data_IF_218284793602
#
_entry.id   IF_218284793602
#
_cell.length_a   1.000
_cell.length_b   1.000
_cell.length_c   1.000
_cell.angle_alpha   90.00
_cell.angle_beta   90.00
_cell.angle_gamma   90.00
#
_symmetry.space_group_name_H-M   'P 1'
#
loop_
_entity.id
_entity.type
_entity.pdbx_description
1 polymer ?
#
# COMPACT_ATOMS: atom_id res chain seq x y z
N UNK A 1 7.51 16.42 -2.55
CA UNK A 1 6.91 15.73 -1.29
C UNK A 1 5.68 15.67 -2.31
N UNK A 2 5.07 14.31 -2.07
CA UNK A 2 3.72 13.75 -2.83
C UNK A 2 2.61 13.55 -1.87
N UNK A 3 1.41 13.58 -1.76
CA UNK A 3 0.33 12.62 -1.16
C UNK A 3 -0.58 11.69 -1.90
N UNK A 4 -0.65 10.72 -1.10
CA UNK A 4 -2.04 9.69 -1.71
C UNK A 4 -3.30 10.01 -1.07
N UNK A 5 -4.05 9.31 -1.17
CA UNK A 5 -5.51 9.42 -0.21
C UNK A 5 -5.69 7.85 0.20
N UNK A 6 -6.22 7.15 0.88
CA UNK A 6 -7.00 6.05 1.27
C UNK A 6 -8.45 6.50 0.90
N UNK A 7 -8.71 5.49 0.19
CA UNK A 7 -9.93 5.13 -0.23
C UNK A 7 -11.01 4.25 0.56
N UNK A 8 -12.65 4.79 0.68
CA UNK A 8 -13.30 3.92 1.36
C UNK A 8 -13.59 2.59 1.42
N UNK A 9 -12.85 2.01 1.41
CA UNK A 9 -12.86 0.18 0.76
C UNK A 9 -13.28 -0.60 1.87
N UNK A 10 -12.98 -0.16 3.03
CA UNK A 10 -13.80 -0.67 4.33
C UNK A 10 -14.67 0.54 4.96
N UNK A 11 -15.74 -0.65 5.85
CA UNK A 11 -16.51 -0.17 7.10
C UNK A 11 -17.93 0.49 6.30
N UNK A 12 -18.88 1.64 6.97
CA UNK A 12 -19.69 2.30 6.65
C UNK A 12 -20.02 2.65 5.36
N UNK A 13 -18.44 3.44 5.07
CA UNK A 13 -18.55 4.04 3.85
C UNK A 13 -18.34 3.69 2.42
N UNK A 14 -18.08 2.34 2.80
CA UNK A 14 -18.05 1.19 1.39
C UNK A 14 -18.58 1.02 0.83
N UNK A 15 -18.25 1.41 -0.67
CA UNK A 15 -19.22 0.60 -1.49
C UNK A 15 -18.24 0.89 -3.13
N UNK A 16 -18.84 -0.11 -4.19
CA UNK A 16 -18.40 0.78 -5.27
C UNK A 16 -18.68 1.74 -6.09
N UNK A 17 -19.72 2.46 -5.58
CA UNK A 17 -20.22 3.81 -5.99
C UNK A 17 -18.77 4.65 -5.25
N UNK A 18 -18.83 4.44 -3.75
CA UNK A 18 -17.68 5.68 -2.72
C UNK A 18 -16.64 5.23 -3.55
N UNK A 19 -16.25 4.51 -3.28
CA UNK A 19 -14.65 3.85 -4.14
C UNK A 19 -14.46 4.56 -5.38
N UNK A 20 -15.61 4.76 -6.50
CA UNK A 20 -15.29 5.53 -7.27
C UNK A 20 -15.33 6.65 -7.22
N UNK A 21 -16.45 7.53 -6.74
CA UNK A 21 -16.44 8.63 -6.58
C UNK A 21 -15.12 9.12 -5.88
N UNK A 22 -14.77 8.53 -4.79
CA UNK A 22 -13.35 8.96 -4.06
C UNK A 22 -12.42 8.76 -5.29
N UNK A 23 -11.73 7.79 -5.81
CA UNK A 23 -11.11 7.62 -6.65
C UNK A 23 -10.98 8.54 -7.87
N UNK A 24 -12.12 8.79 -8.22
CA UNK A 24 -12.25 10.08 -9.48
C UNK A 24 -11.95 11.56 -8.85
N UNK A 25 -12.57 11.79 -7.34
CA UNK A 25 -12.53 13.30 -6.99
C UNK A 25 -10.97 13.42 -7.04
N UNK A 26 -10.37 11.98 -5.98
CA UNK A 26 -8.58 12.25 -5.52
C UNK A 26 -7.72 12.60 -6.93
N UNK A 27 -8.55 12.06 -8.16
CA UNK A 27 -7.72 12.37 -9.21
C UNK A 27 -7.93 13.71 -9.83
N UNK A 28 -8.86 13.92 -9.81
CA UNK A 28 -9.17 15.43 -10.03
C UNK A 28 -8.97 16.68 -9.37
N UNK A 29 -8.48 16.55 -7.93
CA UNK A 29 -8.10 17.11 -6.67
C UNK A 29 -6.22 17.05 -6.89
N UNK A 30 -5.73 16.12 -7.27
CA UNK A 30 -4.33 16.07 -7.78
C UNK A 30 -3.48 15.43 -7.05
N UNK A 31 -4.30 14.34 -6.21
CA UNK A 31 -3.47 13.19 -5.42
C UNK A 31 -2.59 12.46 -6.34
N UNK A 32 -1.65 11.38 -6.11
CA UNK A 32 -0.40 11.41 -6.66
C UNK A 32 -1.32 9.63 -7.01
N UNK A 33 -1.76 9.66 -6.03
CA UNK A 33 -2.24 8.09 -5.89
C UNK A 33 -3.48 7.48 -4.84
N UNK A 34 -4.39 6.62 -5.02
CA UNK A 34 -5.37 5.87 -4.02
C UNK A 34 -4.75 4.84 -3.77
N UNK A 35 -5.38 4.27 -2.20
CA UNK A 35 -4.48 3.42 -1.95
C UNK A 35 -5.73 2.53 -1.03
N UNK A 36 -5.52 0.91 -0.85
CA UNK A 36 -6.52 0.30 -0.14
C UNK A 36 -6.03 -0.68 0.79
N UNK A 37 -6.23 -1.15 1.88
CA UNK A 37 -5.89 -1.99 2.44
C UNK A 37 -5.79 -3.54 2.68
N UNK A 38 -5.48 -4.78 3.05
CA UNK A 38 -5.52 -5.74 3.28
C UNK A 38 -5.96 -6.20 4.61
N UNK A 39 -7.14 -7.09 4.36
CA UNK A 39 -7.48 -8.24 5.23
C UNK A 39 -8.48 -9.35 4.63
N UNK A 40 -8.34 -10.50 4.60
CA UNK A 40 -9.04 -11.63 4.05
C UNK A 40 -9.84 -12.19 4.86
N UNK A 41 -10.09 -12.25 6.47
CA UNK A 41 -11.24 -12.47 7.19
C UNK A 41 -10.73 -11.43 8.72
N UNK A 42 -11.67 -11.30 9.66
CA UNK A 42 -11.20 -10.72 10.26
C UNK A 42 -12.22 -11.00 11.95
N UNK A 43 -11.31 -11.79 13.09
CA UNK A 43 -12.07 -12.54 14.16
C UNK A 43 -13.15 -11.60 14.67
N UNK A 44 -13.66 -12.13 15.31
CA UNK A 44 -15.18 -11.45 16.27
C UNK A 44 -14.76 -10.46 17.24
N UNK A 45 -14.55 -9.90 17.56
CA UNK A 45 -14.02 -8.97 18.38
C UNK A 45 -12.39 -8.35 18.52
N UNK A 46 -12.60 -8.54 17.36
CA UNK A 46 -10.75 -7.55 16.79
C UNK A 46 -10.92 -5.85 17.39
N UNK A 47 -9.87 -5.65 18.04
CA UNK A 47 -9.92 -4.15 18.12
C UNK A 47 -9.64 -3.44 16.29
N UNK A 48 -8.58 -4.14 15.52
CA UNK A 48 -8.31 -3.71 14.35
C UNK A 48 -8.23 -5.25 13.53
N UNK A 49 -8.41 -4.39 12.60
CA UNK A 49 -9.23 -3.68 11.92
C UNK A 49 -10.59 -3.25 12.23
N UNK A 50 -11.15 -1.76 12.38
CA UNK A 50 -12.39 -1.79 12.77
C UNK A 50 -13.70 -2.02 12.47
N UNK A 51 -13.60 -2.99 11.09
CA UNK A 51 -14.53 -3.26 10.20
C UNK A 51 -13.88 -4.52 9.71
N UNK A 52 -14.88 -6.27 9.46
CA UNK A 52 -14.75 -7.22 8.82
C UNK A 52 -15.73 -6.85 7.53
N UNK A 53 -16.24 -5.54 7.39
CA UNK A 53 -16.88 -5.39 6.20
C UNK A 53 -15.63 -4.57 5.18
N UNK A 54 -14.86 -4.75 4.23
CA UNK A 54 -13.43 -4.92 3.19
C UNK A 54 -13.59 -5.78 2.05
N UNK A 55 -13.80 -5.07 1.35
CA UNK A 55 -13.53 -5.00 -0.10
C UNK A 55 -11.89 -5.94 -0.36
N UNK A 56 -11.59 -6.81 -1.38
CA UNK A 56 -10.03 -7.02 -1.46
C UNK A 56 -9.56 -6.35 -2.14
N UNK A 57 -8.27 -5.84 -1.69
CA UNK A 57 -7.71 -4.93 -2.11
C UNK A 57 -7.55 -4.70 -3.59
N UNK A 58 -7.00 -6.26 -4.76
CA UNK A 58 -6.41 -6.06 -5.77
C UNK A 58 -7.92 -5.92 -6.70
N UNK A 59 -9.20 -6.53 -6.33
CA UNK A 59 -10.50 -6.25 -6.80
C UNK A 59 -10.83 -4.83 -6.78
N UNK A 60 -11.01 -4.01 -5.75
CA UNK A 60 -10.83 -2.97 -5.36
C UNK A 60 -10.16 -1.88 -6.12
N UNK A 61 -8.95 -2.28 -6.47
CA UNK A 61 -7.81 -1.40 -7.42
C UNK A 61 -8.12 -1.69 -9.21
N UNK A 62 -9.02 -2.60 -9.20
CA UNK A 62 -9.49 -3.27 -10.41
C UNK A 62 -10.34 -2.61 -10.63
N UNK A 63 -11.56 -2.33 -10.22
CA UNK A 63 -12.37 -1.64 -10.19
C UNK A 63 -12.35 -0.01 -10.37
N UNK A 64 -10.95 0.26 -9.44
CA UNK A 64 -10.81 1.77 -9.35
C UNK A 64 -9.84 2.19 -10.57
N UNK A 65 -9.36 1.50 -11.54
CA UNK A 65 -8.23 1.19 -12.68
C UNK A 65 -9.28 1.77 -13.68
N UNK A 66 -10.36 1.08 -13.84
CA UNK A 66 -11.21 1.33 -14.94
C UNK A 66 -11.94 2.37 -14.75
N UNK A 67 -12.03 3.63 -13.65
CA UNK A 67 -12.38 4.78 -13.52
C UNK A 67 -11.69 5.73 -13.31
N UNK A 68 -10.27 5.57 -12.90
CA UNK A 68 -9.15 6.70 -13.34
C UNK A 68 -8.69 6.33 -14.47
N UNK A 69 -7.29 7.36 -14.55
CA UNK A 69 -6.32 7.18 -15.44
C UNK A 69 -5.36 7.76 -15.50
N UNK A 70 -5.06 8.35 -14.45
CA UNK A 70 -3.82 9.04 -13.88
C UNK A 70 -3.21 8.77 -12.67
N UNK A 71 -4.33 8.46 -11.76
CA UNK A 71 -3.91 8.43 -10.33
C UNK A 71 -2.93 6.96 -10.34
N UNK A 72 -1.91 6.52 -9.29
CA UNK A 72 -1.33 5.42 -9.04
C UNK A 72 -2.61 4.24 -7.91
N UNK A 73 -2.02 3.45 -8.05
CA UNK A 73 -2.77 2.44 -7.56
C UNK A 73 -2.29 1.52 -6.74
N UNK A 74 -2.32 1.84 -5.20
CA UNK A 74 -1.98 1.13 -4.14
C UNK A 74 -1.91 1.05 -2.86
N UNK A 75 -1.55 -0.70 -2.25
CA UNK A 75 -1.44 -1.22 -1.29
C UNK A 75 -0.90 -0.99 0.14
N UNK A 76 -1.35 -0.52 1.17
CA UNK A 76 -0.97 -0.04 2.05
C UNK A 76 -1.79 -1.12 3.33
N UNK A 77 -1.13 -2.25 3.30
CA UNK A 77 -0.08 -3.12 2.66
C UNK A 77 -0.67 -4.27 2.28
N UNK A 78 -0.69 -5.07 1.40
CA UNK A 78 -0.81 -6.31 0.74
C UNK A 78 -0.03 -7.30 1.43
N UNK A 79 -0.32 -7.97 2.37
CA UNK A 79 0.33 -9.09 2.70
C UNK A 79 -0.07 -10.52 2.49
N UNK A 80 1.65 -10.15 2.04
CA UNK A 80 2.64 -11.50 0.78
C UNK A 80 2.00 -12.83 1.14
N UNK A 81 2.12 -13.25 2.67
CA UNK A 81 2.07 -14.87 2.51
C UNK A 81 0.86 -15.47 2.70
N UNK A 82 -0.13 -14.25 2.68
CA UNK A 82 -1.60 -15.07 2.81
C UNK A 82 -2.23 -15.01 1.65
N UNK A 83 -1.35 -14.84 0.17
CA UNK A 83 -1.29 -15.47 -1.22
C UNK A 83 -0.52 -16.31 -1.82
N UNK A 84 -0.72 -17.02 -3.08
CA UNK A 84 -0.46 -17.77 -3.94
C UNK A 84 1.01 -16.89 -4.54
N UNK A 85 1.89 -16.67 -4.93
CA UNK A 85 2.70 -15.34 -5.05
C UNK A 85 2.56 -16.01 -6.60
N UNK A 86 2.51 -16.77 -7.42
CA UNK A 86 2.64 -17.24 -8.81
C UNK A 86 1.48 -16.36 -9.06
N UNK A 87 -0.43 -16.82 -8.55
CA UNK A 87 -1.27 -16.43 -8.74
C UNK A 87 -1.41 -14.48 -8.64
N UNK A 88 -0.91 -13.84 -7.62
CA UNK A 88 -0.35 -12.62 -7.16
C UNK A 88 0.33 -11.71 -7.93
N UNK A 89 1.66 -12.59 -8.57
CA UNK A 89 2.28 -11.92 -9.33
C UNK A 89 1.66 -11.59 -11.05
N UNK A 90 0.62 -12.73 -11.24
CA UNK A 90 -0.17 -12.53 -12.30
C UNK A 90 -1.39 -11.50 -12.29
N UNK A 91 -1.68 -11.26 -11.10
CA UNK A 91 -3.38 -10.52 -10.86
C UNK A 91 -2.48 -9.30 -10.91
N UNK A 92 -1.11 -8.97 -10.29
CA UNK A 92 -0.70 -7.50 -10.21
C UNK A 92 0.38 -7.02 -11.67
N UNK A 93 0.47 -7.71 -12.68
CA UNK A 93 0.64 -7.49 -13.60
C UNK A 93 -0.19 -7.27 -14.97
N UNK A 94 -1.22 -8.35 -14.58
CA UNK A 94 -2.72 -7.33 -15.30
C UNK A 94 -3.35 -6.96 -15.05
N UNK A 95 -3.28 -6.11 -13.40
CA UNK A 95 -3.74 -4.75 -13.37
C UNK A 95 -2.87 -3.96 -13.81
N UNK A 96 -1.54 -4.36 -13.84
CA UNK A 96 -0.01 -3.15 -14.40
C UNK A 96 -0.94 -2.43 -15.56
N UNK A 97 -0.96 -3.70 -16.42
CA UNK A 97 -1.07 -3.42 -18.00
C UNK A 97 -2.63 -3.47 -18.54
N UNK A 98 -3.59 -3.52 -17.49
CA UNK A 98 -5.22 -2.66 -18.01
C UNK A 98 -5.11 -0.97 -17.44
N UNK A 99 -3.84 -0.92 -16.26
CA UNK A 99 -4.17 0.63 -16.06
C UNK A 99 -2.98 1.48 -16.42
N UNK A 100 -2.02 0.57 -17.38
CA UNK A 100 -0.71 1.26 -18.23
C UNK A 100 -0.22 1.94 -17.48
N UNK A 101 0.41 1.06 -15.98
CA UNK A 101 1.44 1.23 -15.23
C UNK A 101 1.32 2.01 -14.29
N UNK A 102 0.18 2.15 -13.62
CA UNK A 102 0.19 2.82 -12.50
C UNK A 102 0.09 1.85 -10.95
N UNK A 103 0.35 0.66 -11.13
CA UNK A 103 0.29 0.06 -9.59
C UNK A 103 1.51 0.40 -8.74
N UNK A 104 1.24 0.56 -7.75
CA UNK A 104 2.42 0.42 -6.56
C UNK A 104 2.35 -0.57 -5.48
N UNK A 105 3.19 -1.31 -5.71
CA UNK A 105 2.49 -2.55 -4.37
C UNK A 105 3.76 -2.32 -2.66
N UNK A 106 2.28 -1.70 -2.09
CA UNK A 106 2.77 -2.01 -0.71
C UNK A 106 2.36 -3.25 0.19
N UNK A 107 3.85 -4.11 0.39
CA UNK A 107 3.63 -5.43 1.01
C UNK A 107 4.31 -5.70 2.11
N UNK A 108 3.82 -6.24 3.18
CA UNK A 108 4.20 -6.57 4.44
C UNK A 108 4.44 -8.36 4.54
N UNK A 109 4.62 -9.08 5.72
CA UNK A 109 4.62 -10.45 6.15
C UNK A 109 3.50 -10.47 6.85
N UNK A 110 2.74 -9.64 7.51
CA UNK A 110 1.49 -9.38 8.14
C UNK A 110 1.32 -9.67 9.75
N UNK A 111 0.36 -9.56 10.82
CA UNK A 111 0.99 -9.37 11.59
C UNK A 111 -0.37 -10.15 12.67
N UNK A 112 -1.70 -10.37 12.01
CA UNK A 112 -2.96 -10.91 12.29
C UNK A 112 -2.65 -12.66 12.64
N UNK A 113 -2.02 -13.35 13.18
CA UNK A 113 -1.99 -14.71 13.36
C UNK A 113 -3.79 -15.04 12.87
N UNK A 114 -4.28 -15.21 13.21
CA UNK A 114 -5.58 -16.04 13.03
C UNK A 114 -6.54 -15.85 11.67
N UNK A 115 -5.58 -14.98 11.04
CA UNK A 115 -5.91 -14.84 9.30
C UNK A 115 -5.25 -15.91 8.76
N UNK A 116 -3.80 -16.10 9.14
CA UNK A 116 -3.04 -17.14 8.76
C UNK A 116 -3.50 -18.23 9.10
N UNK A 117 -3.95 -18.73 10.40
CA UNK A 117 -4.38 -19.70 10.36
C UNK A 117 -5.88 -19.90 9.94
N UNK A 118 -6.83 -19.18 9.33
CA UNK A 118 -7.83 -19.60 8.62
C UNK A 118 -7.37 -20.00 7.08
N UNK A 119 -6.42 -19.61 6.68
CA UNK A 119 -5.56 -19.75 5.40
C UNK A 119 -4.97 -21.11 5.67
N UNK A 120 -4.85 -21.54 6.47
CA UNK A 120 -4.31 -22.45 6.50
C UNK A 120 -2.41 -22.45 6.14
N UNK A 121 -1.97 -21.08 6.31
CA UNK A 121 -0.80 -20.66 6.01
C UNK A 121 0.00 -20.70 7.66
N UNK A 122 1.39 -20.93 7.61
CA UNK A 122 2.01 -21.32 8.86
C UNK A 122 2.37 -20.01 9.52
N UNK A 123 1.86 -19.14 10.35
CA UNK A 123 2.35 -17.77 11.09
C UNK A 123 4.14 -17.50 11.10
N UNK A 124 4.23 -18.89 11.70
CA UNK A 124 5.95 -18.50 12.09
C UNK A 124 6.67 -18.39 10.70
N UNK A 125 6.59 -18.86 9.47
CA UNK A 125 7.01 -18.45 8.00
C UNK A 125 6.59 -17.73 7.54
N UNK A 126 5.72 -16.58 8.02
CA UNK A 126 5.71 -15.58 7.40
C UNK A 126 6.64 -14.78 6.67
N UNK A 127 7.81 -14.33 7.32
CA UNK A 127 8.86 -13.65 6.86
C UNK A 127 9.63 -14.28 5.49
N UNK A 128 9.74 -15.51 5.97
CA UNK A 128 10.64 -16.83 4.56
C UNK A 128 9.48 -16.38 3.52
N UNK A 129 8.20 -16.86 4.02
CA UNK A 129 7.13 -16.74 2.26
C UNK A 129 7.06 -15.83 1.81
N UNK A 130 7.32 -13.90 2.62
CA UNK A 130 7.53 -12.83 2.36
C UNK A 130 8.06 -12.95 1.19
N UNK A 131 9.97 -13.63 1.49
CA UNK A 131 10.97 -13.03 0.80
C UNK A 131 11.17 -13.69 -0.37
N UNK A 132 10.53 -15.15 -0.16
CA UNK A 132 10.59 -16.28 -1.46
C UNK A 132 9.34 -15.98 -2.37
N UNK A 133 8.31 -15.31 -1.99
CA UNK A 133 7.38 -14.42 -2.39
C UNK A 133 7.49 -13.21 -3.54
N UNK A 134 8.40 -12.52 -2.94
CA UNK A 134 9.26 -11.59 -3.66
C UNK A 134 9.80 -12.20 -5.00
N UNK A 135 10.58 -12.65 -4.69
CA UNK A 135 11.60 -13.32 -5.20
C UNK A 135 11.08 -14.16 -6.80
N UNK A 136 10.01 -14.96 -6.49
CA UNK A 136 8.93 -15.46 -7.38
C UNK A 136 7.89 -13.95 -7.97
N UNK A 137 7.76 -13.38 -7.43
CA UNK A 137 6.77 -12.20 -8.48
C UNK A 137 8.05 -11.49 -9.35
N UNK A 138 9.10 -10.93 -8.81
CA UNK A 138 10.33 -10.17 -9.58
C UNK A 138 10.62 -11.51 -10.90
N UNK A 139 11.15 -12.43 -10.62
CA UNK A 139 11.53 -13.44 -11.64
C UNK A 139 10.11 -13.47 -13.02
N UNK A 140 9.08 -13.81 -12.48
CA UNK A 140 7.90 -13.85 -13.35
C UNK A 140 7.75 -12.49 -13.95
N UNK A 141 8.15 -11.27 -13.37
CA UNK A 141 7.78 -9.96 -14.33
C UNK A 141 8.57 -10.15 -15.01
N UNK A 142 10.09 -10.54 -14.94
CA UNK A 142 11.50 -10.12 -15.85
C UNK A 142 11.24 -11.44 -16.31
N UNK A 143 11.77 -12.53 -16.24
CA UNK A 143 11.93 -13.20 -17.01
C UNK A 143 10.81 -14.40 -17.95
N UNK A 144 11.51 -14.27 -19.76
CA UNK A 144 10.51 -14.97 -20.43
C UNK A 144 10.71 -16.80 -20.15
N UNK A 145 11.51 -17.28 -19.38
CA UNK A 145 10.83 -18.72 -18.49
C UNK A 145 11.30 -19.02 -17.46
N UNK A 146 11.38 -19.50 -16.72
CA UNK A 146 11.57 -19.93 -15.53
C UNK A 146 11.71 -21.35 -15.02
N UNK A 147 12.95 -21.84 -14.58
CA UNK A 147 12.78 -22.96 -14.31
C UNK A 147 13.17 -23.17 -12.92
N UNK A 148 13.15 -23.14 -11.47
CA UNK A 148 13.40 -23.21 -10.42
C UNK A 148 12.62 -23.60 -9.28
N UNK A 149 13.17 -24.26 -8.27
CA UNK A 149 11.98 -24.66 -7.22
C UNK A 149 12.46 -23.55 -5.81
N UNK A 150 11.31 -23.39 -5.72
CA UNK A 150 10.82 -22.56 -4.45
C UNK A 150 10.51 -23.15 -3.21
N UNK A 151 11.54 -23.59 -2.00
CA UNK A 151 10.69 -24.81 -1.03
C UNK A 151 9.87 -24.19 -0.30
N UNK A 152 10.10 -23.02 -0.03
CA UNK A 152 8.98 -22.40 1.18
C UNK A 152 7.85 -22.36 0.85
N UNK A 153 7.33 -21.88 -0.32
CA UNK A 153 6.20 -22.43 -1.12
C UNK A 153 5.83 -23.73 -1.25
N UNK A 154 6.92 -24.08 -1.60
CA UNK A 154 6.40 -25.56 -2.37
C UNK A 154 5.99 -25.55 -3.56
N UNK A 155 6.59 -24.77 -4.30
CA UNK A 155 6.65 -24.50 -5.42
C UNK A 155 7.47 -25.15 -6.55
N UNK A 156 7.38 -25.85 -7.53
CA UNK A 156 8.65 -26.20 -8.58
C UNK A 156 8.25 -25.73 -10.20
N UNK A 157 9.13 -24.85 -10.97
CA UNK A 157 8.83 -24.58 -12.28
C UNK A 157 9.75 -24.86 -13.37
N UNK A 158 9.23 -25.52 -14.10
CA UNK A 158 10.13 -26.18 -15.07
C UNK A 158 9.75 -25.52 -16.12
N UNK A 159 10.59 -24.44 -16.97
CA UNK A 159 10.42 -23.38 -18.02
C UNK A 159 9.24 -23.08 -18.40
N UNK A 160 8.56 -22.56 -17.04
CA UNK A 160 7.12 -22.23 -17.19
C UNK A 160 7.42 -20.60 -17.79
N UNK A 161 6.14 -20.39 -18.58
CA UNK A 161 5.98 -18.57 -19.02
C UNK A 161 4.75 -17.94 -18.18
N UNK A 162 4.95 -17.07 -17.97
CA UNK A 162 3.85 -16.07 -17.43
C UNK A 162 3.45 -14.52 -17.94
N UNK A 163 2.47 -14.32 -18.77
CA UNK A 163 2.21 -13.44 -20.09
C UNK A 163 0.95 -12.63 -19.20
N UNK A 164 -0.05 -11.76 -19.14
CA UNK A 164 1.58 -10.95 -19.53
C UNK A 164 2.22 -10.58 -18.71
N UNK A 165 3.30 -9.63 -18.70
CA UNK A 165 4.33 -8.53 -17.76
C UNK A 165 4.10 -7.66 -17.54
N UNK A 166 4.36 -7.09 -16.76
CA UNK A 166 3.98 -5.47 -16.13
C UNK A 166 4.67 -5.00 -17.49
N UNK A 167 3.82 -3.50 -17.77
CA UNK A 167 4.33 -2.43 -18.46
C UNK A 167 6.07 -2.22 -18.52
N UNK A 168 6.53 -2.08 -17.21
CA UNK A 168 7.68 -1.56 -16.56
C UNK A 168 7.96 -2.19 -15.12
N UNK A 169 8.63 -1.42 -14.66
CA UNK A 169 9.23 -1.88 -13.31
C UNK A 169 7.51 -1.66 -12.32
N UNK A 170 7.44 -2.51 -11.87
CA UNK A 170 6.29 -2.58 -10.51
C UNK A 170 6.85 -2.02 -9.35
N UNK A 171 6.44 -0.85 -8.70
CA UNK A 171 7.18 -0.31 -7.59
C UNK A 171 7.11 -1.25 -6.34
N UNK A 172 7.78 -1.61 -5.33
CA UNK A 172 7.78 -2.21 -4.05
C UNK A 172 8.03 -1.32 -2.92
N UNK A 173 7.04 -1.09 -1.97
CA UNK A 173 7.23 -0.30 -0.88
C UNK A 173 6.66 -1.33 0.32
N UNK A 174 8.03 -1.77 1.03
CA UNK A 174 7.94 -2.64 2.06
C UNK A 174 7.49 -2.00 3.29
N UNK A 175 6.58 -2.26 3.98
CA UNK A 175 5.54 -1.83 5.27
C UNK A 175 6.33 -2.85 6.21
N UNK A 176 6.26 -2.44 7.72
CA UNK A 176 6.40 -3.00 8.74
C UNK A 176 7.24 -2.28 9.64
N UNK A 177 7.40 -2.07 11.16
CA UNK A 177 7.92 -1.02 11.90
C UNK A 177 9.42 -1.93 12.61
N UNK A 178 9.50 -3.36 12.25
CA UNK A 178 10.50 -3.93 13.34
C UNK A 178 11.92 -3.88 12.00
N UNK A 179 12.90 -4.12 13.02
CA UNK A 179 14.16 -3.89 12.05
C UNK A 179 14.49 -5.24 10.27
N UNK A 180 13.80 -6.05 10.76
CA UNK A 180 13.92 -7.17 9.80
C UNK A 180 12.77 -6.48 8.59
N UNK A 181 11.50 -5.62 9.05
CA UNK A 181 11.19 -5.12 8.13
C UNK A 181 11.99 -4.17 7.02
N UNK A 182 12.90 -3.36 8.15
CA UNK A 182 13.69 -2.13 7.54
C UNK A 182 14.73 -2.90 6.55
N UNK A 183 15.23 -3.99 6.90
CA UNK A 183 15.99 -4.54 6.19
C UNK A 183 15.53 -5.39 4.67
N UNK A 184 14.21 -5.34 4.88
CA UNK A 184 13.58 -6.18 4.01
C UNK A 184 13.81 -4.79 3.16
N UNK A 185 13.05 -3.34 3.31
CA UNK A 185 12.85 -2.33 2.54
C UNK A 185 14.43 -1.87 2.26
N UNK A 186 15.70 -2.32 2.72
CA UNK A 186 16.64 -1.85 2.41
C UNK A 186 17.20 -2.65 0.74
N UNK A 187 17.15 -3.91 1.14
CA UNK A 187 17.85 -5.03 -0.07
C UNK A 187 16.62 -5.34 -0.64
N UNK A 188 15.15 -4.91 -0.93
CA UNK A 188 14.45 -5.13 -2.19
C UNK A 188 13.52 -4.62 -2.46
N UNK A 189 12.95 -3.44 -1.92
CA UNK A 189 12.04 -2.11 -2.02
C UNK A 189 12.67 -1.25 -2.35
N UNK A 190 11.64 -0.31 -3.60
CA UNK A 190 11.80 0.94 -3.75
C UNK A 190 11.42 2.01 -2.47
N UNK A 191 11.08 1.63 -1.92
CA UNK A 191 11.01 2.52 -0.70
C UNK A 191 10.26 1.99 0.93
N UNK A 192 10.29 2.31 1.78
CA UNK A 192 9.83 2.02 3.21
C UNK A 192 8.11 3.00 3.48
N UNK A 193 7.37 2.08 3.88
CA UNK A 193 5.27 2.50 3.77
C UNK A 193 5.58 2.38 5.04
N UNK A 194 5.30 3.28 6.32
CA UNK A 194 5.25 2.81 7.83
C UNK A 194 3.69 3.34 7.87
N UNK A 195 3.17 2.84 8.82
CA UNK A 195 1.92 3.31 9.04
C UNK A 195 1.77 3.79 10.74
N UNK A 196 0.99 4.42 10.91
CA UNK A 196 0.38 5.61 12.83
C UNK A 196 1.66 5.29 13.25
N UNK A 197 2.45 5.74 12.98
CA UNK A 197 4.45 6.10 13.91
C UNK A 197 3.64 7.68 14.15
N UNK A 198 4.64 8.40 15.78
CA UNK A 198 4.75 9.54 15.28
C UNK A 198 6.40 10.01 14.38
N UNK A 199 6.39 11.30 14.49
CA UNK A 199 7.39 12.26 13.46
C UNK A 199 8.96 11.28 14.23
N UNK A 200 8.85 11.08 15.47
CA UNK A 200 9.71 10.45 16.02
C UNK A 200 10.19 9.28 16.22
N UNK A 201 9.64 8.30 16.05
CA UNK A 201 9.38 7.59 15.92
C UNK A 201 10.07 6.82 14.42
N UNK A 202 9.17 7.70 13.41
CA UNK A 202 9.50 7.73 12.13
C UNK A 202 10.72 7.60 12.02
N UNK A 203 11.38 9.40 12.42
CA UNK A 203 12.67 9.68 12.29
C UNK A 203 13.71 8.66 12.69
N UNK A 204 13.64 8.18 13.39
CA UNK A 204 15.00 6.87 13.99
C UNK A 204 14.70 6.13 12.93
N UNK A 205 13.67 5.62 12.54
CA UNK A 205 13.85 4.23 10.85
C UNK A 205 14.03 4.74 9.96
N UNK A 206 13.63 6.36 9.27
CA UNK A 206 14.52 7.13 8.38
C UNK A 206 15.72 6.89 8.42
N UNK A 207 16.52 7.68 9.45
CA UNK A 207 17.64 7.24 9.90
C UNK A 207 18.45 6.27 9.33
N UNK A 208 18.14 4.91 9.44
CA UNK A 208 18.59 3.91 9.41
C UNK A 208 18.30 3.21 7.83
N UNK A 209 17.24 4.15 7.21
CA UNK A 209 16.94 3.74 6.10
C UNK A 209 17.46 4.37 4.97
N UNK A 210 17.88 5.61 5.13
CA UNK A 210 19.23 6.81 4.52
C UNK A 210 20.13 6.74 4.60
N UNK A 211 20.67 6.01 5.76
CA UNK A 211 22.60 5.42 5.53
C UNK A 211 22.42 4.20 4.91
N UNK A 212 21.62 3.59 4.76
CA UNK A 212 21.57 2.49 3.39
C UNK A 212 20.96 2.71 2.18
N UNK A 213 20.21 3.76 1.90
CA UNK A 213 19.58 3.73 0.48
C UNK A 213 19.29 5.14 0.66
N UNK A 214 20.55 6.42 0.10
CA UNK A 214 20.49 7.77 0.31
C UNK A 214 19.78 8.23 -0.99
N UNK A 215 19.66 7.03 -1.65
CA UNK A 215 19.09 8.04 -2.90
C UNK A 215 17.43 8.35 -2.71
N UNK A 216 17.06 10.03 -3.69
CA UNK A 216 16.11 10.56 -3.40
C UNK A 216 14.58 9.65 -4.41
N UNK A 217 15.17 8.76 -5.15
CA UNK A 217 14.21 8.10 -5.39
C UNK A 217 13.69 7.01 -5.12
N UNK A 218 14.48 6.65 -3.71
CA UNK A 218 13.80 5.56 -2.37
C UNK A 218 12.85 6.25 -1.50
N UNK A 219 11.68 6.06 -1.77
CA UNK A 219 10.41 6.48 -1.32
C UNK A 219 10.20 6.31 0.49
N UNK A 220 9.82 7.16 0.94
CA UNK A 220 9.60 7.35 2.46
C UNK A 220 8.42 7.52 2.81
N UNK A 221 7.43 6.45 2.36
CA UNK A 221 6.06 7.18 3.24
C UNK A 221 5.85 6.70 4.28
N UNK A 222 4.24 7.39 4.90
CA UNK A 222 4.11 7.28 5.88
C UNK A 222 2.53 7.15 5.72
N UNK A 223 1.44 6.16 6.32
CA UNK A 223 -0.14 6.50 6.27
C UNK A 223 -0.11 6.82 7.47
N UNK A 224 -1.27 7.99 7.24
CA UNK A 224 -1.44 8.29 8.95
C UNK A 224 -3.11 8.81 9.03
N UNK A 225 -3.63 8.71 10.19
CA UNK A 225 -5.17 9.17 10.36
C UNK A 225 -5.30 10.02 10.03
N UNK A 226 -5.11 11.50 9.73
CA UNK A 226 -5.70 12.39 9.20
C UNK A 226 -6.84 12.63 9.01
N UNK A 227 -8.23 13.10 10.09
CA UNK A 227 -9.26 13.57 9.04
C UNK A 227 -9.57 15.16 8.97
N UNK A 228 -9.42 15.94 8.04
CA UNK A 228 -9.40 17.24 8.07
C UNK A 228 -11.34 17.72 8.49
N UNK A 229 -11.94 16.95 8.75
CA UNK A 229 -13.46 17.05 9.29
C UNK A 229 -13.34 17.10 10.48
N UNK A 230 -12.21 16.23 11.20
CA UNK A 230 -12.64 16.01 12.61
C UNK A 230 -11.50 16.60 13.45
N UNK A 231 -10.03 16.50 13.11
CA UNK A 231 -8.94 16.35 13.78
C UNK A 231 -8.92 18.32 13.47
N UNK A 232 -8.45 19.03 14.88
CA UNK A 232 -7.44 19.87 14.65
C UNK A 232 -5.99 20.22 13.71
N UNK A 233 -6.75 21.42 12.20
CA UNK A 233 -6.16 21.62 10.98
C UNK A 233 -4.52 22.06 11.54
N UNK A 234 -4.27 23.09 12.49
CA UNK A 234 -3.17 23.34 13.06
C UNK A 234 -2.05 22.28 13.51
N UNK A 235 -2.61 21.70 14.02
CA UNK A 235 -2.08 20.12 14.68
C UNK A 235 -1.64 19.27 13.21
N UNK A 236 -2.28 18.79 12.80
CA UNK A 236 -2.43 17.93 11.39
C UNK A 236 -1.20 18.81 10.47
N UNK A 237 -1.31 20.71 10.39
CA UNK A 237 0.19 21.23 9.99
C UNK A 237 1.59 20.93 10.64
N UNK A 238 1.21 20.84 12.01
CA UNK A 238 2.58 20.59 12.58
C UNK A 238 2.71 19.38 12.67
N UNK A 239 2.14 18.05 12.33
CA UNK A 239 2.63 17.26 11.96
C UNK A 239 3.63 16.80 10.68
N UNK A 240 2.97 17.09 9.67
CA UNK A 240 2.75 16.92 8.06
C UNK A 240 4.51 17.97 8.45
N UNK A 241 4.68 18.95 8.80
CA UNK A 241 6.36 19.71 9.10
C UNK A 241 6.90 18.83 9.71
N UNK A 242 6.95 18.04 10.83
CA UNK A 242 8.04 17.30 11.28
C UNK A 242 8.02 15.80 10.80
N UNK A 243 6.88 15.44 10.04
CA UNK A 243 7.41 14.49 9.07
C UNK A 243 7.94 14.46 8.09
N UNK A 244 8.09 15.75 7.61
CA UNK A 244 8.98 16.32 6.33
C UNK A 244 10.45 16.47 6.69
N UNK A 245 10.66 17.25 8.33
CA UNK A 245 11.91 17.47 8.44
C UNK A 245 12.40 15.93 9.01
N UNK A 246 11.83 15.31 9.56
CA UNK A 246 12.67 13.56 9.34
C UNK A 246 12.50 12.75 8.46
N UNK A 247 12.20 13.47 7.01
CA UNK A 247 12.69 12.95 5.80
C UNK A 247 10.95 11.86 5.46
N UNK A 248 10.06 12.33 5.65
CA UNK A 248 9.07 11.55 4.72
C UNK A 248 9.15 12.28 3.54
N UNK A 249 8.64 11.64 2.51
CA UNK A 249 8.58 12.33 0.94
C UNK A 249 7.00 11.75 1.10
N UNK A 250 6.75 11.27 0.83
CA UNK A 250 5.05 10.91 0.89
C UNK A 250 3.85 10.13 1.46
N UNK A 251 2.72 10.82 1.22
CA UNK A 251 1.90 10.80 2.96
C UNK A 251 0.97 9.91 2.30
N UNK A 252 0.03 9.07 2.85
CA UNK A 252 -1.25 8.36 2.70
C UNK A 252 -2.35 8.59 3.86
N UNK A 253 -2.96 9.75 3.93
CA UNK A 253 -4.23 10.27 4.62
C UNK A 253 -5.25 9.00 4.70
N UNK A 254 -5.62 8.82 5.69
CA UNK A 254 -6.76 7.63 6.01
C UNK A 254 -8.26 8.90 6.65
N UNK A 255 -8.96 9.25 5.62
CA UNK A 255 -10.38 9.40 6.56
C UNK A 255 -11.11 8.52 7.11
N UNK A 256 -11.68 8.91 8.29
CA UNK A 256 -12.21 8.77 9.28
C UNK A 256 -14.38 8.44 9.00
N UNK A 257 -14.37 9.08 8.03
CA UNK A 257 -15.69 9.07 7.95
C UNK A 257 -16.22 8.04 7.85
N UNK A 258 -18.09 8.00 8.35
CA UNK A 258 -18.70 6.96 8.11
C UNK A 258 -19.86 6.94 7.04
N UNK A 259 -19.97 7.82 6.27
CA UNK A 259 -21.15 7.69 5.20
C UNK A 259 -19.91 8.12 3.97
N UNK A 260 -20.76 8.13 2.66
CA UNK A 260 -19.60 8.27 1.52
C UNK A 260 -19.65 9.88 1.02
N UNK A 261 -20.57 10.51 1.86
CA UNK A 261 -20.78 12.05 1.11
C UNK A 261 -19.08 12.38 1.88
N UNK A 262 -19.43 12.13 3.50
CA UNK A 262 -19.07 12.91 4.39
C UNK A 262 -17.14 12.31 3.63
N UNK A 263 -16.95 11.40 3.73
CA UNK A 263 -15.44 11.18 2.93
C UNK A 263 -14.88 11.56 2.16
N UNK A 264 -15.78 11.72 0.97
CA UNK A 264 -15.92 12.84 -0.11
C UNK A 264 -15.47 14.47 0.44
N UNK A 265 -16.18 14.54 1.23
CA UNK A 265 -15.71 16.35 1.92
C UNK A 265 -14.43 15.86 2.44
N UNK A 266 -14.32 14.82 3.49
CA UNK A 266 -12.60 14.69 3.89
C UNK A 266 -11.93 14.88 2.91
N UNK A 267 -12.28 13.73 1.79
CA UNK A 267 -10.37 13.58 0.72
C UNK A 267 -10.64 15.36 -0.02
N UNK A 268 -11.33 16.50 -0.09
CA UNK A 268 -11.50 17.81 -0.34
C UNK A 268 -10.62 18.51 0.46
N UNK A 269 -11.15 18.48 1.96
CA UNK A 269 -10.52 19.33 3.15
C UNK A 269 -8.87 19.18 2.98
N UNK A 270 -8.74 17.53 3.36
CA UNK A 270 -7.40 17.19 3.39
C UNK A 270 -6.59 17.47 2.12
N UNK A 271 -7.23 17.32 0.77
CA UNK A 271 -6.55 18.33 -0.21
C UNK A 271 -5.86 19.87 0.12
N UNK A 272 -6.75 20.27 0.50
CA UNK A 272 -6.06 21.75 0.86
C UNK A 272 -5.70 22.05 1.99
N UNK A 273 -5.41 21.12 3.05
CA UNK A 273 -4.76 21.25 4.10
C UNK A 273 -3.08 20.70 2.97
N UNK A 274 -3.22 19.63 2.91
CA UNK A 274 -2.16 19.09 2.07
C UNK A 274 -1.30 20.43 1.61
N UNK A 275 -2.10 21.30 0.69
CA UNK A 275 -1.47 22.08 -0.27
C UNK A 275 -1.11 23.46 0.66
N UNK A 276 -1.75 23.52 1.80
CA UNK A 276 -1.48 24.59 2.64
C UNK A 276 0.32 24.21 3.55
N UNK A 277 0.14 22.92 3.35
CA UNK A 277 1.95 22.36 3.64
C UNK A 277 2.80 22.72 3.10
N UNK A 278 2.42 22.82 1.96
CA UNK A 278 2.71 22.95 0.62
C UNK A 278 3.45 21.67 0.08
N UNK A 279 2.75 20.35 0.36
CA UNK A 279 2.81 19.11 -0.21
C UNK A 279 2.16 19.06 -1.97
N UNK A 280 2.72 18.34 -3.00
CA UNK A 280 2.92 18.85 -4.25
C UNK A 280 1.64 17.91 -4.55
N UNK A 281 0.84 18.42 -5.16
CA UNK A 281 -0.49 17.41 -6.01
C UNK A 281 -0.42 17.95 -7.40
N UNK A 282 -0.66 16.98 -8.16
CA UNK A 282 -0.73 16.20 -9.03
C UNK A 282 -1.32 17.56 -10.16
N UNK A 283 -1.58 18.26 -11.28
CA UNK A 283 -1.71 19.05 -11.98
C UNK A 283 -2.48 18.21 -13.18
#
# INVERSE_FOLDING_TARGET
>A
MTAGIHLPQAGPASSGDAMTRAAVLAEDLGYADVWVSDHVAVPTGAEYPPSAYIYEPLVALTWVAACTHRVGLGTTVLVLPMRNPLVLAKMVASIDQLSSGRIILGIAAGWLEAEFDALGVPFVERGARTDEAIEIMKRVWTDDHITADFPVHGARFVSMRTKPQPSGHVPLWVGGHADIALARAIRVGDGWHGAFLSPEQTGRRVKKLRAERPESSFQISMRTRWDALEDDHDIILAEIDHYQEVGVTHFVPEPRQRTADGYLRAIEAQADLLRRAGVTMMG
#
